data_IF_271734879274
#
_entry.id   IF_271734879274
#
_cell.length_a   1.000
_cell.length_b   1.000
_cell.length_c   1.000
_cell.angle_alpha   90.00
_cell.angle_beta   90.00
_cell.angle_gamma   90.00
#
_symmetry.space_group_name_H-M   'P 1'
#
loop_
_entity.id
_entity.type
_entity.pdbx_description
1 polymer ?
#
# COMPACT_ATOMS: atom_id res chain seq x y z
N UNK A 1 38.43 -0.92 39.55
CA UNK A 1 38.24 -2.51 38.91
C UNK A 1 36.96 -2.79 39.04
N UNK A 2 36.30 -2.83 37.69
CA UNK A 2 35.02 -3.55 38.06
C UNK A 2 34.22 -2.98 36.52
N UNK A 3 35.18 -3.68 35.51
CA UNK A 3 33.78 -3.48 34.49
C UNK A 3 34.30 -4.90 33.45
N UNK A 4 33.81 -6.12 33.93
CA UNK A 4 34.30 -7.26 33.33
C UNK A 4 32.80 -8.20 33.46
N UNK A 5 31.85 -8.56 34.26
CA UNK A 5 30.74 -9.34 34.40
C UNK A 5 29.50 -8.84 33.71
N UNK A 6 29.51 -8.78 32.17
CA UNK A 6 28.35 -8.35 31.46
C UNK A 6 28.00 -9.20 29.96
N UNK A 7 28.36 -10.65 29.89
CA UNK A 7 28.52 -10.95 29.04
C UNK A 7 27.96 -12.36 29.00
N UNK A 8 26.90 -12.54 29.75
CA UNK A 8 25.60 -13.81 29.93
C UNK A 8 24.31 -13.45 30.02
N UNK A 9 24.02 -13.42 28.10
CA UNK A 9 22.89 -13.50 27.90
C UNK A 9 22.88 -13.92 26.11
N UNK A 10 22.49 -15.40 26.26
CA UNK A 10 22.37 -16.18 24.54
C UNK A 10 23.73 -17.43 24.63
N UNK A 11 23.60 -17.90 25.24
CA UNK A 11 23.66 -19.53 25.11
C UNK A 11 22.63 -20.48 23.75
N UNK A 12 22.92 -20.07 22.27
CA UNK A 12 22.02 -20.75 21.43
C UNK A 12 23.71 -21.60 21.07
N UNK A 13 22.53 -22.50 21.08
CA UNK A 13 23.68 -24.33 20.52
C UNK A 13 24.52 -23.96 20.20
N UNK A 14 26.31 -24.21 20.15
CA UNK A 14 26.81 -24.77 19.71
C UNK A 14 26.98 -26.22 18.92
N UNK A 15 26.12 -25.79 17.98
CA UNK A 15 25.94 -26.69 16.94
C UNK A 15 25.98 -26.30 15.50
N UNK A 16 26.40 -27.53 14.59
CA UNK A 16 26.32 -27.26 13.25
C UNK A 16 24.95 -26.51 12.91
N UNK A 17 25.09 -25.81 11.92
CA UNK A 17 24.14 -24.83 11.19
C UNK A 17 22.93 -25.77 10.51
N UNK A 18 21.56 -26.02 10.73
CA UNK A 18 20.66 -26.09 9.77
C UNK A 18 21.18 -26.12 8.87
N UNK A 19 20.41 -27.06 7.91
CA UNK A 19 20.49 -27.40 5.82
C UNK A 19 18.88 -26.23 5.56
N UNK A 20 17.98 -27.09 6.64
CA UNK A 20 16.44 -26.43 6.46
C UNK A 20 16.32 -24.90 7.25
N UNK A 21 16.52 -24.05 6.30
CA UNK A 21 15.63 -22.92 6.96
C UNK A 21 14.29 -22.34 6.48
N UNK A 22 13.62 -21.00 7.39
CA UNK A 22 12.68 -20.39 6.30
C UNK A 22 12.62 -19.87 5.60
N UNK A 23 12.56 -20.10 4.69
CA UNK A 23 11.87 -19.03 3.12
C UNK A 23 11.96 -16.95 4.16
N UNK A 24 12.69 -16.89 2.76
CA UNK A 24 11.71 -15.24 3.10
C UNK A 24 10.52 -15.02 2.58
N UNK A 25 9.94 -13.72 3.66
CA UNK A 25 8.85 -13.29 3.01
C UNK A 25 9.15 -12.24 2.04
N UNK A 26 8.07 -12.01 0.89
CA UNK A 26 8.02 -11.31 -0.21
C UNK A 26 6.84 -10.47 -0.46
N UNK A 27 7.74 -9.16 -1.22
CA UNK A 27 6.66 -7.95 -0.47
C UNK A 27 6.19 -8.10 -2.36
N UNK A 28 5.05 -7.80 -2.63
CA UNK A 28 4.53 -7.35 -4.02
C UNK A 28 3.74 -6.22 -4.30
N UNK A 29 4.24 -5.35 -4.60
CA UNK A 29 2.67 -4.00 -5.24
C UNK A 29 1.54 -4.50 -6.59
N UNK A 30 0.67 -4.24 -5.89
CA UNK A 30 -0.73 -4.87 -6.80
C UNK A 30 -1.14 -2.88 -7.49
N UNK A 31 -1.09 -2.56 -8.73
CA UNK A 31 -1.88 -1.67 -9.00
C UNK A 31 -3.64 -1.60 -9.49
N UNK A 32 -4.31 -1.18 -8.28
CA UNK A 32 -5.47 -1.54 -8.42
C UNK A 32 -6.18 -0.20 -9.17
N UNK A 33 -7.35 0.47 -10.26
CA UNK A 33 -8.35 0.76 -10.29
C UNK A 33 -9.18 1.35 -8.80
N UNK A 34 -9.24 2.52 -9.17
CA UNK A 34 -10.35 3.02 -7.73
C UNK A 34 -11.45 2.08 -7.87
N UNK A 35 -12.41 1.68 -8.27
CA UNK A 35 -13.12 0.97 -8.92
C UNK A 35 -12.89 -0.42 -8.63
N UNK A 36 -11.89 -0.63 -8.98
CA UNK A 36 -11.26 -2.33 -8.60
C UNK A 36 -11.47 -2.01 -6.62
N UNK A 37 -10.82 -1.00 -5.77
CA UNK A 37 -10.21 -0.88 -4.72
C UNK A 37 -11.55 -0.55 -3.97
N UNK A 38 -12.63 0.29 -4.68
CA UNK A 38 -13.91 0.46 -4.33
C UNK A 38 -15.05 -1.10 -4.04
N UNK A 39 -15.40 -1.94 -5.36
CA UNK A 39 -15.93 -3.24 -5.16
C UNK A 39 -15.45 -4.58 -4.85
N UNK A 40 -13.95 -4.01 -4.78
CA UNK A 40 -13.18 -5.64 -4.99
C UNK A 40 -13.44 -5.92 -5.57
N UNK A 41 -12.03 -7.39 -6.23
CA UNK A 41 -12.09 -7.92 -7.10
C UNK A 41 -11.05 -9.12 -6.54
N UNK A 42 -11.38 -10.05 -7.08
CA UNK A 42 -10.17 -11.55 -7.12
C UNK A 42 -9.45 -11.65 -8.41
N UNK A 43 -8.12 -11.04 -7.89
CA UNK A 43 -7.10 -11.05 -9.00
C UNK A 43 -6.59 -12.08 -8.86
N UNK A 44 -5.36 -12.73 -10.32
CA UNK A 44 -4.71 -13.60 -10.51
C UNK A 44 -3.09 -12.98 -10.26
N UNK A 45 -2.48 -13.11 -9.06
CA UNK A 45 -1.04 -12.61 -8.88
C UNK A 45 0.13 -13.40 -9.64
N UNK A 46 0.75 -13.12 -10.59
CA UNK A 46 1.67 -13.97 -10.81
C UNK A 46 3.49 -13.97 -10.36
N UNK A 47 3.75 -15.05 -9.23
CA UNK A 47 4.63 -14.44 -8.59
C UNK A 47 5.67 -15.23 -8.81
N UNK A 48 6.89 -14.84 -8.86
CA UNK A 48 8.01 -15.18 -8.96
C UNK A 48 9.02 -15.81 -7.07
N UNK A 49 8.68 -17.27 -7.24
CA UNK A 49 9.20 -17.58 -5.94
C UNK A 49 10.18 -18.77 -6.09
N UNK A 50 10.60 -19.55 -5.23
CA UNK A 50 11.48 -20.42 -4.81
C UNK A 50 10.23 -21.91 -4.36
N UNK A 51 10.22 -22.19 -4.95
CA UNK A 51 9.38 -23.94 -4.49
C UNK A 51 10.70 -24.96 -4.35
N UNK A 52 9.98 -26.19 -3.53
CA UNK A 52 10.90 -27.59 -2.90
C UNK A 52 11.04 -27.81 -4.73
N UNK A 53 11.96 -28.60 -4.27
CA UNK A 53 12.89 -29.18 -5.73
C UNK A 53 12.17 -30.81 -5.84
N UNK A 54 11.04 -31.03 -7.12
CA UNK A 54 10.56 -32.00 -7.06
C UNK A 54 11.13 -33.58 -7.18
N UNK A 55 12.73 -32.97 -7.43
CA UNK A 55 13.46 -34.95 -7.82
C UNK A 55 14.19 -34.85 -6.09
N UNK A 56 14.48 -33.88 -5.12
CA UNK A 56 14.96 -34.40 -4.10
C UNK A 56 14.51 -33.77 -2.95
N UNK A 57 13.00 -33.57 -3.32
CA UNK A 57 12.14 -33.18 -2.35
C UNK A 57 12.60 -32.49 -1.25
N UNK A 58 13.59 -31.35 -1.29
CA UNK A 58 14.11 -30.85 -0.46
C UNK A 58 15.49 -31.16 0.24
N UNK A 59 16.11 -32.47 -0.03
CA UNK A 59 17.31 -32.78 0.85
C UNK A 59 18.79 -32.56 -0.25
N UNK A 60 18.25 -31.78 -1.22
CA UNK A 60 19.35 -31.20 -1.96
C UNK A 60 20.55 -32.42 -2.94
N UNK A 61 20.10 -33.42 -2.30
CA UNK A 61 20.87 -35.02 -2.89
C UNK A 61 20.31 -35.35 -3.97
N UNK A 62 21.15 -36.23 -5.30
CA UNK A 62 20.49 -36.98 -5.94
C UNK A 62 19.34 -38.28 -5.39
N UNK A 63 18.71 -38.78 -6.20
CA UNK A 63 17.79 -39.69 -5.95
C UNK A 63 18.72 -41.08 -5.39
N UNK A 64 18.04 -41.20 -4.08
CA UNK A 64 18.89 -42.62 -3.34
C UNK A 64 20.27 -42.03 -3.24
N UNK A 65 20.74 -40.98 -2.88
CA UNK A 65 21.72 -40.60 -1.74
C UNK A 65 21.17 -39.83 -0.39
N UNK A 66 22.55 -39.53 0.22
CA UNK A 66 21.82 -38.89 1.33
C UNK A 66 22.95 -37.88 1.78
N UNK A 67 22.69 -36.62 2.76
CA UNK A 67 23.89 -36.07 3.06
C UNK A 67 24.76 -36.95 4.05
N UNK A 68 26.18 -36.63 4.09
CA UNK A 68 27.26 -37.62 5.06
C UNK A 68 27.65 -37.16 5.76
N UNK A 69 27.89 -37.42 7.16
CA UNK A 69 28.99 -36.54 7.99
C UNK A 69 30.18 -36.05 8.07
N UNK A 70 30.41 -34.76 7.59
CA UNK A 70 31.52 -34.58 7.46
C UNK A 70 32.81 -35.01 8.36
N UNK A 71 33.70 -35.49 7.30
CA UNK A 71 34.60 -36.15 8.26
C UNK A 71 35.93 -35.24 8.59
N UNK A 72 36.07 -33.87 7.93
CA UNK A 72 37.12 -32.96 9.13
C UNK A 72 36.73 -32.57 9.93
N UNK A 73 35.03 -31.86 10.69
CA UNK A 73 34.78 -31.69 11.90
C UNK A 73 34.18 -32.83 12.76
N UNK A 74 33.83 -34.42 11.94
CA UNK A 74 33.18 -35.12 12.22
C UNK A 74 31.82 -34.88 13.04
N UNK A 75 30.96 -33.71 11.86
CA UNK A 75 29.83 -33.62 12.33
C UNK A 75 29.52 -32.45 12.79
N UNK A 76 30.31 -31.64 13.96
CA UNK A 76 30.86 -30.77 14.91
C UNK A 76 30.27 -29.04 13.94
N UNK A 77 30.43 -29.07 12.93
CA UNK A 77 30.21 -28.05 11.64
C UNK A 77 31.75 -26.77 12.29
N UNK A 78 32.09 -27.06 13.65
CA UNK A 78 33.38 -26.31 13.21
C UNK A 78 34.73 -26.99 13.74
N UNK A 79 35.66 -25.86 13.66
CA UNK A 79 37.03 -26.46 13.67
C UNK A 79 37.58 -25.63 14.55
N UNK A 80 38.28 -26.43 15.60
CA UNK A 80 39.00 -25.53 16.31
C UNK A 80 40.33 -25.63 16.13
N UNK A 81 40.93 -24.42 16.04
CA UNK A 81 42.36 -24.03 16.23
C UNK A 81 43.13 -23.10 17.32
N UNK A 82 43.99 -24.21 17.81
CA UNK A 82 45.04 -23.63 18.77
C UNK A 82 46.16 -22.62 18.23
N UNK A 83 45.76 -21.14 19.07
CA UNK A 83 47.15 -20.59 19.01
C UNK A 83 47.46 -20.10 19.74
N UNK A 84 48.96 -20.52 19.55
CA UNK A 84 50.05 -19.99 20.57
C UNK A 84 50.31 -18.76 20.40
N UNK A 85 50.21 -17.85 22.04
CA UNK A 85 50.25 -16.00 21.61
C UNK A 85 51.44 -16.19 22.83
N UNK A 86 51.91 -15.28 22.97
CA UNK A 86 52.79 -14.26 24.13
C UNK A 86 51.90 -14.22 25.34
N UNK A 87 50.91 -14.33 25.53
CA UNK A 87 50.15 -14.45 26.92
C UNK A 87 48.96 -15.78 27.04
N UNK A 88 49.90 -16.61 25.93
CA UNK A 88 49.51 -18.31 26.51
C UNK A 88 48.39 -19.22 24.85
N UNK A 89 47.67 -19.88 25.30
CA UNK A 89 47.31 -20.74 24.31
C UNK A 89 45.50 -19.93 24.05
N UNK A 90 45.52 -19.40 22.78
CA UNK A 90 44.21 -18.75 22.49
C UNK A 90 43.80 -19.76 21.72
N UNK A 91 42.36 -20.60 21.81
CA UNK A 91 41.34 -21.16 21.17
C UNK A 91 40.80 -20.57 20.12
N UNK A 92 40.88 -20.55 18.85
CA UNK A 92 39.58 -19.78 18.05
C UNK A 92 38.81 -20.96 17.09
N UNK A 93 37.87 -20.75 17.25
CA UNK A 93 36.32 -21.55 16.84
C UNK A 93 36.37 -21.02 15.19
N UNK A 94 36.32 -21.60 14.42
CA UNK A 94 36.04 -21.28 12.56
C UNK A 94 35.28 -22.43 12.46
N UNK A 95 34.24 -21.73 11.16
CA UNK A 95 33.29 -22.81 10.84
C UNK A 95 34.13 -23.81 10.00
N UNK A 96 34.01 -24.88 9.87
CA UNK A 96 34.43 -25.98 9.24
C UNK A 96 34.43 -25.63 7.79
N UNK A 97 35.81 -25.93 6.90
CA UNK A 97 36.09 -25.16 5.69
C UNK A 97 35.09 -26.06 4.48
N UNK A 98 35.02 -27.55 4.72
CA UNK A 98 34.46 -28.59 4.20
C UNK A 98 32.90 -28.64 4.27
N UNK A 99 32.23 -28.69 5.27
CA UNK A 99 30.76 -28.02 5.73
C UNK A 99 30.53 -27.15 5.87
N UNK A 100 31.11 -25.87 5.43
CA UNK A 100 31.07 -24.30 5.68
C UNK A 100 30.02 -23.95 7.34
N UNK A 101 29.94 -25.21 8.25
CA UNK A 101 28.94 -25.07 9.35
C UNK A 101 27.81 -25.76 9.38
N UNK A 102 27.70 -26.39 8.17
CA UNK A 102 26.98 -27.47 8.30
C UNK A 102 26.70 -28.94 9.16
N UNK A 103 28.12 -29.66 9.20
CA UNK A 103 28.51 -30.44 9.92
C UNK A 103 27.91 -32.09 9.13
N UNK A 104 27.41 -31.53 7.97
CA UNK A 104 27.30 -32.70 6.47
C UNK A 104 27.34 -32.22 5.47
N UNK A 105 28.44 -33.06 4.63
CA UNK A 105 28.74 -32.85 3.33
C UNK A 105 27.32 -33.43 2.45
N UNK A 106 27.10 -32.34 0.89
CA UNK A 106 26.16 -33.48 0.07
C UNK A 106 27.43 -33.95 -0.53
N UNK A 107 27.40 -35.27 -0.86
CA UNK A 107 28.48 -35.62 -2.00
C UNK A 107 28.33 -35.96 -3.62
N UNK A 108 26.70 -36.30 -3.53
CA UNK A 108 26.32 -36.18 -4.84
C UNK A 108 25.08 -35.10 -4.70
N UNK A 109 25.44 -34.03 -5.16
CA UNK A 109 24.32 -32.32 -5.17
C UNK A 109 23.17 -33.42 -6.65
N UNK A 110 21.98 -32.84 -6.22
CA UNK A 110 20.79 -33.14 -6.82
C UNK A 110 20.95 -32.35 -8.14
N UNK A 111 20.92 -32.80 -9.08
CA UNK A 111 21.02 -32.22 -10.81
C UNK A 111 20.30 -30.94 -10.88
N UNK A 112 19.19 -30.92 -10.36
CA UNK A 112 18.54 -30.00 -11.02
C UNK A 112 18.46 -28.78 -10.16
N UNK A 113 18.81 -29.12 -8.67
CA UNK A 113 18.79 -27.67 -7.69
C UNK A 113 20.24 -27.27 -7.29
N UNK A 114 20.93 -27.87 -7.35
CA UNK A 114 22.58 -28.14 -7.13
C UNK A 114 23.03 -28.25 -5.85
N UNK A 115 22.09 -28.64 -5.08
CA UNK A 115 22.35 -29.14 -3.86
C UNK A 115 21.45 -27.93 -2.98
N UNK A 116 20.68 -26.94 -3.00
CA UNK A 116 19.88 -25.78 -2.88
C UNK A 116 18.57 -26.71 -1.85
N UNK A 117 18.18 -27.69 -2.74
CA UNK A 117 17.18 -28.56 -2.33
C UNK A 117 15.67 -27.75 -2.80
N UNK A 118 15.76 -26.22 -3.44
CA UNK A 118 14.76 -25.96 -4.18
C UNK A 118 15.04 -25.34 -5.48
N UNK A 119 13.77 -24.42 -6.24
CA UNK A 119 14.37 -24.79 -7.56
C UNK A 119 13.51 -22.64 -7.45
N UNK A 120 14.00 -22.03 -8.45
CA UNK A 120 12.68 -20.61 -8.98
C UNK A 120 11.91 -21.31 -10.12
N UNK A 121 10.66 -20.96 -9.32
CA UNK A 121 9.39 -21.00 -10.47
C UNK A 121 8.44 -19.66 -10.33
N UNK A 122 7.62 -19.80 -11.33
CA UNK A 122 6.54 -19.03 -11.17
C UNK A 122 4.93 -19.61 -11.17
N UNK A 123 4.31 -19.10 -10.26
CA UNK A 123 3.02 -19.87 -9.89
C UNK A 123 2.31 -18.35 -9.92
N UNK A 124 1.07 -18.73 -10.11
CA UNK A 124 -0.18 -18.12 -10.06
C UNK A 124 -0.77 -18.27 -8.41
N UNK A 125 -1.31 -16.69 -8.17
CA UNK A 125 -2.16 -16.41 -6.49
C UNK A 125 -3.21 -16.30 -6.94
N UNK A 126 -4.56 -16.52 -6.66
CA UNK A 126 -5.34 -15.74 -6.56
C UNK A 126 -5.54 -14.85 -5.60
N UNK A 127 -5.50 -13.78 -5.18
CA UNK A 127 -6.07 -12.78 -4.36
C UNK A 127 -7.00 -12.40 -4.29
N UNK A 128 -8.25 -12.30 -3.26
CA UNK A 128 -9.30 -11.63 -2.91
C UNK A 128 -9.05 -10.33 -2.21
N UNK A 129 -9.20 -9.52 -2.58
CA UNK A 129 -9.07 -8.16 -2.46
C UNK A 129 -10.20 -7.47 -1.62
N UNK A 130 -10.80 -7.15 -0.63
CA UNK A 130 -12.00 -6.61 -0.12
C UNK A 130 -11.95 -5.46 -0.61
N UNK A 131 -13.55 -5.43 -0.98
CA UNK A 131 -14.06 -3.94 -0.89
C UNK A 131 -13.79 -2.95 -0.01
N UNK A 132 -13.44 -1.35 -0.56
CA UNK A 132 -12.80 -0.62 0.28
C UNK A 132 -11.42 -0.54 0.97
N UNK A 133 -10.70 -1.50 0.22
CA UNK A 133 -9.08 -1.66 0.84
C UNK A 133 -8.37 -0.04 0.27
N UNK A 134 -8.15 0.51 0.88
CA UNK A 134 -6.95 1.61 1.11
C UNK A 134 -5.72 1.84 0.91
N UNK A 135 -4.90 2.41 -0.04
CA UNK A 135 -4.00 2.49 -0.40
C UNK A 135 -2.73 2.61 0.57
N UNK A 136 -1.52 1.97 0.28
CA UNK A 136 -0.49 1.30 0.78
C UNK A 136 -1.15 -0.11 2.16
N UNK A 137 -2.71 -0.46 1.83
CA UNK A 137 -2.38 -1.88 2.75
C UNK A 137 -1.38 -3.19 2.33
N UNK A 138 -1.82 -3.83 3.02
CA UNK A 138 -1.28 -5.31 2.82
C UNK A 138 -1.61 -6.19 3.32
N UNK A 139 -1.91 -7.13 1.90
CA UNK A 139 -2.95 -8.17 2.75
C UNK A 139 -2.12 -9.43 2.88
N UNK A 140 -1.94 -10.52 3.52
CA UNK A 140 -1.05 -11.43 3.73
C UNK A 140 -1.52 -12.89 3.63
N UNK A 141 -0.47 -13.66 2.66
CA UNK A 141 -0.75 -14.81 2.18
C UNK A 141 -0.24 -15.71 2.65
N UNK A 142 -0.19 -16.48 3.70
CA UNK A 142 0.36 -17.18 4.68
C UNK A 142 0.89 -18.62 3.68
N UNK A 143 2.30 -18.54 3.58
CA UNK A 143 3.05 -19.98 3.20
C UNK A 143 2.96 -19.78 1.38
N UNK A 144 2.89 -18.62 0.72
CA UNK A 144 2.38 -18.05 -0.34
C UNK A 144 4.17 -17.25 -0.85
N UNK A 145 4.86 -17.10 0.09
CA UNK A 145 6.15 -16.68 0.03
C UNK A 145 7.41 -17.78 -0.76
N UNK A 146 8.97 -17.34 -0.50
CA UNK A 146 9.89 -18.33 -1.10
C UNK A 146 9.74 -19.83 -0.47
N UNK A 147 9.76 -20.79 -0.36
CA UNK A 147 10.72 -21.71 0.02
C UNK A 147 11.97 -21.63 0.74
N UNK A 148 12.57 -21.32 1.73
CA UNK A 148 13.36 -21.93 2.17
C UNK A 148 14.58 -22.91 2.12
N UNK A 149 16.11 -22.41 1.96
CA UNK A 149 17.01 -23.83 1.29
C UNK A 149 16.76 -25.16 2.04
N UNK A 150 16.80 -25.91 1.71
CA UNK A 150 16.94 -27.96 1.93
C UNK A 150 15.08 -27.73 2.88
N UNK A 151 14.56 -27.24 1.59
CA UNK A 151 12.50 -27.28 1.31
C UNK A 151 12.42 -26.80 2.94
N UNK A 152 13.02 -26.02 3.60
CA UNK A 152 11.83 -25.65 4.85
C UNK A 152 10.99 -24.77 4.25
N UNK A 153 10.10 -24.45 5.27
CA UNK A 153 8.96 -24.45 5.66
C UNK A 153 9.04 -22.88 4.55
N UNK A 154 7.81 -22.37 3.86
CA UNK A 154 7.75 -20.83 2.81
C UNK A 154 7.49 -19.86 3.82
N UNK A 155 8.43 -18.39 3.65
CA UNK A 155 7.55 -17.66 3.66
C UNK A 155 6.42 -16.89 3.35
N UNK A 156 5.79 -15.81 3.49
CA UNK A 156 4.52 -15.36 3.80
C UNK A 156 4.96 -14.48 2.54
N UNK A 157 3.61 -14.34 1.55
CA UNK A 157 3.75 -13.49 0.46
C UNK A 157 2.43 -11.82 0.48
N UNK A 158 3.17 -10.85 0.96
CA UNK A 158 2.57 -9.56 1.36
C UNK A 158 2.37 -9.19 0.01
N UNK A 159 0.85 -8.83 -0.08
CA UNK A 159 0.57 -7.82 -1.91
C UNK A 159 0.35 -6.57 -1.25
N UNK A 160 1.02 -5.41 -1.00
CA UNK A 160 0.47 -3.95 -1.03
C UNK A 160 0.12 -3.50 -2.12
N UNK A 161 -1.27 -2.93 -1.51
CA UNK A 161 -1.89 -2.56 -2.81
C UNK A 161 -1.99 -1.07 -3.27
N UNK A 162 -1.58 -0.20 -4.43
CA UNK A 162 -1.28 1.04 -4.77
C UNK A 162 -2.94 1.24 -5.52
N UNK A 163 -2.81 2.03 -5.13
CA UNK A 163 -4.43 3.02 -5.57
C UNK A 163 -4.60 3.70 -6.77
N UNK A 164 -4.73 3.51 -7.94
CA UNK A 164 -3.84 4.36 -9.63
C UNK A 164 -4.87 5.41 -9.11
N UNK A 165 -4.32 6.98 -9.83
CA UNK A 165 -5.22 8.12 -9.31
C UNK A 165 -6.64 7.82 -10.54
N UNK A 166 -7.37 8.53 -10.44
CA UNK A 166 -8.61 8.15 -11.11
C UNK A 166 -8.59 9.95 -11.45
N UNK A 167 -8.97 9.78 -12.60
CA UNK A 167 -8.49 11.41 -14.23
C UNK A 167 -9.77 12.04 -13.21
N UNK A 168 -11.20 11.27 -12.90
CA UNK A 168 -12.86 12.41 -12.47
C UNK A 168 -12.24 12.69 -10.44
N UNK A 169 -11.97 11.84 -9.90
CA UNK A 169 -12.43 11.41 -8.26
C UNK A 169 -10.70 11.19 -7.72
N UNK A 170 -11.01 11.65 -6.32
CA UNK A 170 -10.18 11.83 -5.58
C UNK A 170 -10.76 11.39 -4.22
N UNK A 171 -9.94 10.33 -3.97
CA UNK A 171 -10.65 9.71 -2.74
C UNK A 171 -9.75 10.27 -1.68
N UNK A 172 -10.66 10.33 -0.19
CA UNK A 172 -10.22 10.87 0.78
C UNK A 172 -10.91 9.97 2.08
N UNK A 173 -10.26 8.94 2.47
CA UNK A 173 -11.04 7.69 2.87
C UNK A 173 -11.99 6.80 2.50
N UNK A 174 -13.10 7.23 3.28
CA UNK A 174 -14.34 6.39 2.49
C UNK A 174 -14.83 7.18 1.43
N UNK A 175 -14.81 8.68 1.75
CA UNK A 175 -15.44 9.64 0.60
C UNK A 175 -15.13 9.57 -0.77
N UNK A 176 -15.49 10.28 -1.57
CA UNK A 176 -14.93 10.65 -3.11
C UNK A 176 -15.19 12.18 -3.38
N UNK A 177 -14.57 12.73 -4.01
CA UNK A 177 -14.06 14.19 -3.92
C UNK A 177 -13.95 14.45 -5.69
N UNK A 178 -15.01 14.69 -6.41
CA UNK A 178 -14.66 15.21 -7.62
C UNK A 178 -14.88 16.76 -7.65
N UNK A 179 -14.15 17.80 -9.20
CA UNK A 179 -14.42 18.94 -9.33
C UNK A 179 -15.16 19.09 -10.43
N UNK A 180 -16.83 20.06 -10.70
CA UNK A 180 -17.25 20.12 -11.91
C UNK A 180 -16.92 21.52 -11.87
N UNK A 181 -16.61 22.14 -13.03
CA UNK A 181 -17.03 23.15 -13.86
C UNK A 181 -18.12 23.80 -14.07
N UNK A 182 -18.77 24.75 -13.92
CA UNK A 182 -19.77 25.38 -14.41
C UNK A 182 -19.76 26.83 -15.05
N UNK A 183 -20.55 27.22 -15.59
CA UNK A 183 -20.15 28.59 -16.17
C UNK A 183 -21.57 29.25 -15.07
N UNK A 184 -20.91 30.85 -15.28
CA UNK A 184 -21.47 31.94 -14.06
C UNK A 184 -23.00 31.67 -14.38
N UNK A 185 -23.55 31.46 -15.58
CA UNK A 185 -24.95 31.43 -16.11
C UNK A 185 -25.52 30.54 -15.60
N UNK A 186 -24.92 29.37 -15.74
CA UNK A 186 -26.02 28.24 -15.07
C UNK A 186 -25.63 28.10 -13.87
N UNK A 187 -24.57 28.54 -12.66
CA UNK A 187 -24.59 28.57 -11.34
C UNK A 187 -25.65 30.11 -10.75
N UNK A 188 -26.18 30.87 -11.49
CA UNK A 188 -27.31 31.88 -11.21
C UNK A 188 -28.75 31.34 -11.37
N UNK A 189 -28.43 30.77 -12.80
CA UNK A 189 -30.09 30.12 -12.97
C UNK A 189 -30.52 28.76 -12.46
N UNK A 190 -28.98 28.41 -11.62
CA UNK A 190 -29.39 26.53 -11.52
C UNK A 190 -29.77 25.60 -12.75
N UNK A 191 -29.60 24.54 -13.08
CA UNK A 191 -29.19 23.35 -13.88
C UNK A 191 -29.69 22.12 -12.99
N UNK A 192 -29.14 21.20 -14.08
CA UNK A 192 -29.60 19.88 -14.03
C UNK A 192 -27.93 19.43 -14.94
N UNK A 193 -27.31 18.59 -14.21
CA UNK A 193 -26.33 17.53 -14.71
C UNK A 193 -26.00 16.06 -14.08
N UNK A 194 -26.12 15.44 -15.24
CA UNK A 194 -25.53 14.00 -15.01
C UNK A 194 -24.15 13.77 -14.94
N UNK A 195 -23.69 13.19 -13.90
CA UNK A 195 -22.64 12.70 -13.08
C UNK A 195 -22.13 11.35 -13.13
N UNK A 196 -21.47 10.63 -13.80
CA UNK A 196 -21.33 9.47 -13.70
C UNK A 196 -20.46 8.89 -12.44
N UNK A 197 -21.15 8.68 -11.73
CA UNK A 197 -19.99 7.86 -10.40
C UNK A 197 -19.87 6.66 -10.44
N UNK A 198 -18.94 5.95 -10.06
CA UNK A 198 -18.67 4.79 -9.78
C UNK A 198 -19.47 3.36 -9.73
N UNK A 199 -21.00 3.75 -8.99
CA UNK A 199 -21.81 2.81 -9.53
C UNK A 199 -22.97 2.90 -10.76
N UNK A 200 -22.83 3.69 -11.30
CA UNK A 200 -23.88 4.65 -12.56
C UNK A 200 -23.95 5.71 -12.57
N UNK A 201 -24.89 6.33 -13.33
CA UNK A 201 -25.84 7.77 -13.16
C UNK A 201 -26.12 8.24 -12.16
N UNK A 202 -25.53 9.47 -11.81
CA UNK A 202 -26.58 10.57 -10.67
C UNK A 202 -26.68 11.77 -11.48
N UNK A 203 -28.11 11.93 -11.29
CA UNK A 203 -28.39 13.90 -11.62
C UNK A 203 -28.35 14.44 -10.41
N UNK A 204 -27.38 15.26 -10.51
CA UNK A 204 -26.97 16.19 -9.89
C UNK A 204 -27.84 17.79 -10.29
N UNK A 205 -28.65 18.46 -9.22
CA UNK A 205 -29.50 19.48 -8.75
C UNK A 205 -28.57 20.65 -8.34
N UNK A 206 -28.15 21.38 -9.53
CA UNK A 206 -27.18 22.61 -8.81
C UNK A 206 -28.94 24.05 -8.75
N UNK A 207 -28.77 24.67 -7.47
CA UNK A 207 -29.96 25.11 -6.65
C UNK A 207 -29.27 26.80 -7.70
N UNK A 208 -30.19 27.66 -8.17
CA UNK A 208 -29.93 28.99 -8.42
C UNK A 208 -29.24 29.79 -7.13
N UNK A 209 -28.52 30.43 -7.99
CA UNK A 209 -27.55 31.17 -7.19
C UNK A 209 -26.41 30.67 -6.10
N UNK A 210 -26.48 29.50 -7.04
CA UNK A 210 -24.80 28.62 -5.93
C UNK A 210 -23.73 29.39 -6.40
N UNK A 211 -22.73 29.60 -5.13
CA UNK A 211 -21.49 29.97 -5.04
C UNK A 211 -20.34 29.72 -5.23
N UNK A 212 -19.39 30.54 -6.04
CA UNK A 212 -17.85 29.31 -5.96
C UNK A 212 -17.19 29.00 -5.44
N UNK A 213 -17.05 27.36 -5.39
CA UNK A 213 -16.57 26.46 -3.86
C UNK A 213 -17.70 25.69 -3.07
N UNK A 214 -19.09 26.19 -3.83
CA UNK A 214 -20.25 25.41 -3.19
C UNK A 214 -19.77 24.18 -3.25
N UNK A 215 -20.41 23.18 -2.26
CA UNK A 215 -20.42 21.58 -2.40
C UNK A 215 -21.64 21.01 -2.03
N UNK A 216 -21.69 20.09 -3.43
CA UNK A 216 -23.07 19.01 -3.21
C UNK A 216 -22.67 17.97 -2.71
N UNK A 217 -23.23 17.73 -1.52
CA UNK A 217 -22.91 15.90 -0.85
C UNK A 217 -24.36 15.27 -1.66
N UNK A 218 -23.79 13.93 -2.26
CA UNK A 218 -24.38 13.08 -2.10
C UNK A 218 -24.10 11.77 -1.84
N UNK A 219 -25.21 11.34 -0.70
CA UNK A 219 -24.97 10.31 0.33
C UNK A 219 -24.96 8.87 -0.21
N UNK A 220 -24.11 8.14 0.26
CA UNK A 220 -23.71 6.94 -0.29
C UNK A 220 -23.33 6.19 -1.21
N UNK A 221 -22.75 7.40 -2.16
CA UNK A 221 -22.04 7.42 -3.40
C UNK A 221 -20.41 7.46 -3.17
N UNK A 222 -19.46 7.35 -1.83
CA UNK A 222 -18.17 7.26 -1.92
C UNK A 222 -17.87 5.70 -1.84
N UNK A 223 -16.86 5.23 -1.26
CA UNK A 223 -16.48 4.01 -1.22
C UNK A 223 -16.98 3.18 -0.09
N UNK A 224 -17.22 1.95 -0.30
CA UNK A 224 -17.61 1.28 1.44
C UNK A 224 -16.59 1.29 2.39
N UNK A 225 -17.21 0.79 3.56
CA UNK A 225 -16.11 0.72 4.52
C UNK A 225 -15.27 -0.56 4.77
N UNK A 226 -14.11 -0.89 4.95
CA UNK A 226 -13.27 -2.19 4.90
C UNK A 226 -13.95 -2.81 5.93
N UNK A 227 -14.16 -2.06 7.27
CA UNK A 227 -14.43 -2.65 8.64
C UNK A 227 -15.68 -2.14 9.26
N UNK A 228 -16.87 -3.12 8.58
CA UNK A 228 -18.78 -2.09 8.71
C UNK A 228 -19.75 -2.19 7.49
N UNK A 229 -20.47 -1.60 8.31
CA UNK A 229 -21.75 -1.25 6.82
C UNK A 229 -21.60 -0.46 7.04
N UNK A 230 -21.93 0.35 5.19
CA UNK A 230 -22.33 1.41 4.46
C UNK A 230 -20.95 2.13 3.81
N UNK A 231 -21.31 3.06 3.37
CA UNK A 231 -20.50 3.36 2.17
C UNK A 231 -20.02 5.16 2.74
N UNK A 232 -18.73 5.75 2.47
CA UNK A 232 -18.44 7.68 2.07
C UNK A 232 -19.77 8.03 1.44
N UNK A 233 -19.45 9.36 0.85
CA UNK A 233 -20.56 9.83 0.04
C UNK A 233 -19.28 10.62 -0.80
N UNK A 234 -20.30 11.17 -1.85
CA UNK A 234 -19.42 12.03 -2.68
C UNK A 234 -19.76 13.39 -2.92
N UNK A 235 -18.78 14.06 -2.78
CA UNK A 235 -18.08 15.36 -2.82
C UNK A 235 -18.26 16.08 -4.21
N UNK A 236 -19.40 16.54 -4.98
CA UNK A 236 -18.96 17.54 -6.25
C UNK A 236 -18.66 19.19 -5.75
N UNK A 237 -17.26 19.31 -5.66
CA UNK A 237 -16.94 20.48 -5.42
C UNK A 237 -17.15 21.51 -6.87
N UNK A 238 -17.65 22.39 -6.67
CA UNK A 238 -18.33 23.66 -7.68
C UNK A 238 -17.24 24.48 -8.33
N UNK A 239 -17.20 24.57 -9.20
CA UNK A 239 -16.00 25.67 -9.64
C UNK A 239 -16.67 26.57 -10.82
N UNK A 240 -17.35 27.62 -10.42
CA UNK A 240 -17.77 28.65 -11.29
C UNK A 240 -17.05 29.61 -12.01
N UNK A 241 -17.02 28.94 -13.10
CA UNK A 241 -16.14 29.75 -14.41
C UNK A 241 -16.82 31.33 -14.98
N UNK A 242 -15.83 32.31 -14.67
CA UNK A 242 -16.65 33.90 -15.39
C UNK A 242 -16.28 33.49 -16.58
N UNK A 243 -16.58 34.10 -17.62
CA UNK A 243 -17.04 33.81 -19.40
C UNK A 243 -15.53 35.06 -19.40
N UNK A 244 -15.03 34.71 -20.52
CA UNK A 244 -13.87 35.63 -20.78
C UNK A 244 -14.29 35.80 -22.34
N UNK A 245 -13.38 36.90 -23.10
CA UNK A 245 -13.91 37.16 -24.01
C UNK A 245 -15.06 37.18 -24.53
N UNK A 246 -15.48 38.68 -24.08
CA UNK A 246 -17.61 38.76 -24.92
C UNK A 246 -17.03 39.01 -25.74
N UNK A 247 -18.22 39.15 -26.68
CA UNK A 247 -18.70 39.63 -28.03
C UNK A 247 -19.43 40.98 -27.51
N UNK A 248 -20.03 41.91 -28.15
CA UNK A 248 -20.44 43.30 -28.33
C UNK A 248 -21.83 43.06 -27.60
N UNK A 249 -22.38 41.85 -27.86
CA UNK A 249 -23.83 41.81 -27.69
C UNK A 249 -23.59 40.71 -25.78
N UNK A 250 -23.07 40.09 -25.42
CA UNK A 250 -22.39 39.33 -24.50
C UNK A 250 -22.01 40.61 -23.11
N UNK A 251 -21.76 41.68 -24.07
CA UNK A 251 -20.86 42.46 -22.91
C UNK A 251 -22.31 43.66 -22.64
N UNK A 252 -22.87 43.67 -23.60
CA UNK A 252 -24.20 45.04 -23.39
C UNK A 252 -25.18 44.00 -22.39
N UNK A 253 -25.13 42.97 -22.87
CA UNK A 253 -26.17 41.96 -21.49
C UNK A 253 -25.85 42.02 -20.31
N UNK A 254 -24.77 41.83 -19.85
CA UNK A 254 -24.17 41.97 -19.00
C UNK A 254 -23.54 43.40 -17.96
N UNK A 255 -23.76 44.54 -18.84
CA UNK A 255 -23.98 45.41 -18.12
C UNK A 255 -25.47 45.93 -17.72
N UNK A 256 -26.92 45.68 -18.74
CA UNK A 256 -28.01 45.38 -18.38
C UNK A 256 -28.20 44.84 -17.06
N UNK A 257 -27.50 43.88 -17.28
CA UNK A 257 -27.94 42.93 -15.56
C UNK A 257 -26.77 43.74 -14.42
N UNK A 258 -26.09 44.30 -14.55
CA UNK A 258 -25.30 44.73 -13.48
C UNK A 258 -26.13 46.16 -12.95
N UNK A 259 -26.49 47.04 -13.99
CA UNK A 259 -27.55 48.22 -13.64
C UNK A 259 -28.22 47.70 -12.90
N UNK A 260 -29.43 46.14 -13.54
CA UNK A 260 -30.54 45.69 -12.79
C UNK A 260 -30.64 45.57 -11.73
N UNK A 261 -29.47 44.93 -11.47
CA UNK A 261 -28.89 44.40 -9.56
C UNK A 261 -28.20 45.25 -9.03
N UNK A 262 -27.93 46.79 -9.74
CA UNK A 262 -27.11 48.03 -8.69
C UNK A 262 -25.54 47.35 -8.20
N UNK A 263 -25.10 46.63 -9.15
CA UNK A 263 -23.59 45.94 -8.88
C UNK A 263 -22.45 46.79 -9.78
N UNK A 264 -22.88 48.13 -10.13
CA UNK A 264 -22.15 48.81 -10.60
C UNK A 264 -20.90 49.61 -10.36
N UNK A 265 -20.70 49.53 -8.64
CA UNK A 265 -20.23 49.90 -7.58
C UNK A 265 -19.14 48.97 -6.70
N UNK A 266 -18.30 48.93 -6.95
CA UNK A 266 -16.95 48.09 -6.50
C UNK A 266 -16.70 48.73 -5.01
N UNK A 267 -17.42 48.16 -3.62
CA UNK A 267 -16.64 48.10 -2.79
C UNK A 267 -15.17 47.29 -2.65
N UNK A 268 -14.26 48.24 -1.69
CA UNK A 268 -13.42 46.64 -1.51
C UNK A 268 -13.59 46.17 -0.02
N UNK A 269 -13.51 44.89 0.24
CA UNK A 269 -13.76 44.22 1.27
C UNK A 269 -13.25 44.66 2.43
N UNK A 270 -13.64 45.46 3.73
CA UNK A 270 -13.01 45.52 4.87
C UNK A 270 -12.81 44.06 5.68
N UNK A 271 -11.59 44.80 5.95
CA UNK A 271 -10.95 43.32 6.90
C UNK A 271 -11.39 42.85 7.99
N UNK A 272 -12.63 42.20 8.45
CA UNK A 272 -13.16 42.00 9.45
C UNK A 272 -14.90 41.70 9.49
N UNK A 273 -15.30 42.00 8.38
CA UNK A 273 -16.90 41.32 8.06
C UNK A 273 -17.28 40.31 8.29
N UNK A 274 -16.64 38.88 8.87
CA UNK A 274 -16.87 37.75 8.80
C UNK A 274 -17.35 37.16 10.13
N UNK A 275 -19.00 37.03 10.03
CA UNK A 275 -19.03 35.77 11.17
C UNK A 275 -19.38 36.82 12.65
N UNK A 276 -18.47 36.95 12.93
CA UNK A 276 -18.39 37.39 14.32
C UNK A 276 -19.07 39.27 15.18
N UNK A 277 -18.97 39.78 13.82
CA UNK A 277 -19.97 41.38 14.05
C UNK A 277 -21.61 40.42 14.05
N UNK A 278 -22.08 39.96 13.42
CA UNK A 278 -23.37 39.90 13.87
C UNK A 278 -23.81 39.03 14.54
N UNK A 279 -22.81 38.25 15.56
CA UNK A 279 -23.20 37.94 17.13
C UNK A 279 -23.12 38.70 18.14
N UNK A 280 -21.75 40.02 17.49
CA UNK A 280 -22.19 41.01 18.35
C UNK A 280 -23.26 41.75 18.73
N UNK A 281 -23.65 41.78 17.36
CA UNK A 281 -24.82 42.79 17.39
C UNK A 281 -26.34 42.43 17.48
N UNK A 282 -26.62 41.00 18.18
CA UNK A 282 -27.08 40.63 18.57
C UNK A 282 -26.73 40.14 20.22
N UNK A 283 -25.88 40.48 20.57
CA UNK A 283 -25.73 40.56 21.93
C UNK A 283 -26.08 41.91 22.74
N UNK A 284 -26.15 43.12 22.24
CA UNK A 284 -25.87 44.85 22.35
C UNK A 284 -26.95 45.41 21.97
N UNK A 285 -28.18 44.47 22.14
CA UNK A 285 -29.64 45.11 21.35
C UNK A 285 -30.40 45.15 22.79
N UNK A 286 -30.04 44.81 24.02
CA UNK A 286 -31.00 45.36 25.28
C UNK A 286 -30.05 45.55 26.66
N UNK A 287 -30.03 46.53 26.63
CA UNK A 287 -29.64 47.44 27.77
C UNK A 287 -29.97 49.20 27.42
#
# INVERSE_FOLDING_TARGET
MDAFFGGAAGGAGRGPRPRTRPGSDALIRLDLDLEETAFGIEAPLTVDTAAVCETCHGEGTAPGTHPATCDMCGGSGEVQSVQRTFLGQVMTTRPCGNCQGFGTVIPNPCPTCGGDGRVQTRRTVTVKIPAGIEDGMRIRLAGQGEVGPGGGPPGDLYVEIHERAHDVFSRKGEDLHCRVVLPMTAAALGTQMTLKSLDGEENVEVKPGTQPGATIKIKNKGVPRLRGGGRGDLFVHLDVKTPTRLDAEQEKLLKELSKLRGEETIEPARPGGGFFSRMRDAFNGHA
#
